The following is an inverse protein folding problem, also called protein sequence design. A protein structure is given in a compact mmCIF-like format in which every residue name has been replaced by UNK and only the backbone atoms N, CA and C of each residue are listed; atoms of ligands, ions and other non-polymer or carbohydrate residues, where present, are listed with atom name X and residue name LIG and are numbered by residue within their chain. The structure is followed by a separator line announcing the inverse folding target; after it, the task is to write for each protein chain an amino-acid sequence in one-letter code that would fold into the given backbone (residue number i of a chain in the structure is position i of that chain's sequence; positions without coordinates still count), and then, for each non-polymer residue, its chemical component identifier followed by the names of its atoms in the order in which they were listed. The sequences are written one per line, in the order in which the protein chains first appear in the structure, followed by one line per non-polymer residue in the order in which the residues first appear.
data_IF_717715251725
#
_entry.id   IF_717715251725
#
_cell.length_a   1.000
_cell.length_b   1.000
_cell.length_c   1.000
_cell.angle_alpha   90.00
_cell.angle_beta   90.00
_cell.angle_gamma   90.00
#
_symmetry.space_group_name_H-M   'P 1'
#
loop_
_entity.id
_entity.type
_entity.pdbx_description
1 polymer ?
#
# COMPACT_ATOMS: atom_id res chain seq x y z
N UNK A 1 -9.24 -9.40 -0.47
CA UNK A 1 -9.12 -7.63 -0.11
C UNK A 1 -7.97 -6.95 -1.10
N UNK A 2 -8.63 -5.94 -0.72
CA UNK A 2 -8.00 -4.29 -1.61
C UNK A 2 -6.78 -3.81 -1.11
N UNK A 3 -5.61 -4.37 -1.89
CA UNK A 3 -3.98 -4.03 -1.52
C UNK A 3 -3.86 -2.36 -1.99
N UNK A 4 -3.24 -1.40 -1.35
CA UNK A 4 -2.36 -0.25 -2.05
C UNK A 4 -1.04 -0.44 -2.09
N UNK A 5 -0.30 -0.19 -2.97
CA UNK A 5 0.99 0.02 -3.04
C UNK A 5 1.01 1.43 -3.81
N UNK A 6 2.33 1.89 -2.84
CA UNK A 6 2.74 3.04 -2.97
C UNK A 6 4.26 3.49 -2.74
N UNK A 7 4.43 4.57 -3.71
CA UNK A 7 5.72 4.90 -3.44
C UNK A 7 6.54 4.34 -4.67
N UNK A 8 8.00 4.44 -4.10
CA UNK A 8 8.54 3.68 -5.19
C UNK A 8 8.89 2.31 -5.22
N UNK A 9 7.70 1.29 -4.94
CA UNK A 9 7.79 0.11 -4.61
C UNK A 9 7.01 -0.69 -5.33
N UNK A 10 7.65 -1.73 -6.43
CA UNK A 10 6.50 -1.94 -7.59
C UNK A 10 6.85 -3.29 -7.19
N UNK A 11 5.48 -3.73 -7.53
CA UNK A 11 5.25 -5.62 -7.63
C UNK A 11 5.37 -5.47 -9.31
N UNK A 12 6.17 -7.05 -9.01
CA UNK A 12 6.36 -7.26 -10.40
C UNK A 12 5.52 -8.12 -11.54
N UNK A 13 5.46 -8.24 -12.44
CA UNK A 13 3.92 -8.93 -12.90
C UNK A 13 3.70 -10.67 -12.46
N UNK A 14 4.38 -11.01 -11.70
CA UNK A 14 4.31 -12.49 -11.36
C UNK A 14 3.66 -12.36 -9.92
N UNK A 15 4.35 -11.14 -9.17
CA UNK A 15 3.54 -11.20 -7.72
C UNK A 15 2.06 -10.63 -7.57
N UNK A 16 1.94 -9.61 -8.57
CA UNK A 16 0.72 -9.16 -8.83
C UNK A 16 -0.38 -10.12 -9.54
N UNK A 17 -0.58 -10.75 -10.44
CA UNK A 17 -0.65 -11.91 -10.94
C UNK A 17 -1.14 -12.70 -9.72
N UNK A 18 -0.42 -13.47 -8.98
CA UNK A 18 -0.71 -14.02 -7.56
C UNK A 18 -1.78 -13.65 -6.60
N UNK A 19 -1.37 -12.35 -6.69
CA UNK A 19 -2.54 -11.62 -5.62
C UNK A 19 -3.61 -11.55 -6.16
N UNK A 20 -3.79 -11.08 -7.71
CA UNK A 20 -5.39 -11.07 -8.13
C UNK A 20 -5.93 -12.61 -8.12
N UNK A 21 -4.69 -13.30 -8.50
CA UNK A 21 -5.30 -15.08 -9.01
C UNK A 21 -6.21 -15.66 -7.17
N UNK A 22 -5.20 -14.87 -6.18
CA UNK A 22 -6.46 -15.04 -4.48
C UNK A 22 -7.04 -14.46 -4.33
N UNK A 23 -7.72 -13.43 -5.41
CA UNK A 23 -8.79 -13.04 -5.36
C UNK A 23 -8.75 -11.54 -4.56
N UNK A 24 -7.66 -10.92 -4.41
CA UNK A 24 -7.50 -9.65 -4.30
C UNK A 24 -6.99 -8.72 -5.16
N UNK A 25 -7.49 -7.25 -5.02
CA UNK A 25 -7.16 -6.25 -6.09
C UNK A 25 -6.19 -5.41 -5.34
N UNK A 26 -5.32 -5.31 -6.61
CA UNK A 26 -4.09 -4.02 -6.53
C UNK A 26 -4.02 -2.94 -6.64
N UNK A 27 -3.97 -1.83 -6.30
CA UNK A 27 -4.30 -0.80 -6.29
C UNK A 27 -2.56 0.03 -6.41
N UNK A 28 -2.24 1.37 -7.25
CA UNK A 28 -1.25 2.12 -7.63
C UNK A 28 -1.27 3.15 -6.87
N UNK A 29 -0.50 3.89 -6.19
CA UNK A 29 -0.41 5.16 -5.58
C UNK A 29 1.03 6.01 -5.45
N UNK A 30 1.51 6.25 -6.71
CA UNK A 30 2.92 6.47 -7.11
C UNK A 30 3.69 7.66 -6.14
N UNK A 31 2.83 8.40 -5.55
CA UNK A 31 3.40 9.61 -4.79
C UNK A 31 2.93 9.90 -3.36
N UNK A 32 3.74 8.87 -2.39
CA UNK A 32 2.99 8.66 -1.40
C UNK A 32 3.05 10.35 -0.76
N UNK A 33 3.55 11.26 -0.39
CA UNK A 33 3.44 12.28 -0.46
C UNK A 33 1.60 13.34 -0.88
N UNK A 34 0.83 12.40 -1.47
CA UNK A 34 0.02 12.84 -2.00
C UNK A 34 -1.20 12.75 -1.38
N UNK A 35 -2.59 12.94 -1.39
CA UNK A 35 -3.17 11.98 -0.48
C UNK A 35 -3.72 11.23 -1.02
N UNK A 36 -4.19 9.97 -0.88
CA UNK A 36 -5.04 8.68 -1.18
C UNK A 36 -6.69 9.14 -0.94
N UNK A 37 -7.66 8.80 -2.19
CA UNK A 37 -8.45 9.20 -2.43
C UNK A 37 -8.67 8.23 -1.87
N UNK A 38 -10.20 7.92 -1.09
CA UNK A 38 -11.05 6.77 -0.80
C UNK A 38 -10.11 5.38 -0.02
N UNK A 39 -8.98 6.13 1.34
CA UNK A 39 -8.24 5.24 1.77
C UNK A 39 -9.51 4.52 2.70
N UNK A 40 -10.58 4.29 3.21
CA UNK A 40 -11.30 3.33 3.44
C UNK A 40 -11.76 2.33 2.75
N UNK A 41 -11.18 2.11 1.60
CA UNK A 41 -11.65 1.08 0.68
C UNK A 41 -10.17 0.06 0.75
N UNK A 42 -9.39 0.20 1.43
CA UNK A 42 -8.09 -0.78 1.52
C UNK A 42 -8.10 -1.33 2.85
N UNK A 43 -7.65 -2.40 2.52
CA UNK A 43 -7.48 -3.40 3.84
C UNK A 43 -6.11 -3.54 4.29
N UNK A 44 -5.14 -3.60 3.02
CA UNK A 44 -3.83 -3.61 3.04
C UNK A 44 -2.85 -2.65 2.36
N UNK A 45 -1.84 -1.95 3.05
CA UNK A 45 -0.98 -1.24 2.45
C UNK A 45 0.32 -1.52 2.17
N UNK A 46 0.93 -1.61 0.88
CA UNK A 46 2.33 -1.57 1.33
C UNK A 46 3.23 -0.31 0.79
N UNK A 47 3.84 0.05 1.51
CA UNK A 47 4.37 1.58 1.89
C UNK A 47 6.03 1.74 2.45
N UNK A 48 5.95 2.89 2.25
CA UNK A 48 7.26 3.43 3.01
C UNK A 48 6.96 4.41 3.79
N UNK A 49 6.66 6.14 2.89
CA UNK A 49 6.68 7.14 3.93
C UNK A 49 4.86 7.29 3.95
N UNK A 50 4.31 6.59 3.63
CA UNK A 50 2.64 6.90 3.21
C UNK A 50 2.45 7.76 4.35
N UNK A 51 2.21 7.07 5.93
CA UNK A 51 1.63 8.28 6.25
C UNK A 51 2.28 9.25 7.47
N UNK A 52 3.45 9.18 6.82
CA UNK A 52 4.04 10.69 7.42
C UNK A 52 3.19 11.78 6.54
N UNK A 53 2.75 11.74 5.54
CA UNK A 53 1.58 12.51 4.59
C UNK A 53 -0.01 12.26 4.54
N UNK A 54 -0.11 10.94 5.05
CA UNK A 54 -1.52 10.63 4.99
C UNK A 54 -1.88 10.24 6.58
N UNK A 55 -3.05 10.94 7.07
CA UNK A 55 -3.42 9.81 8.49
C UNK A 55 -3.97 8.96 8.24
N UNK A 56 -3.16 8.03 8.88
CA UNK A 56 -3.77 6.69 9.41
C UNK A 56 -5.02 6.43 9.83
N UNK A 57 -5.49 7.27 10.18
CA UNK A 57 -6.63 7.14 10.55
C UNK A 57 -7.97 7.50 9.52
N UNK A 58 -7.50 7.69 8.50
CA UNK A 58 -8.70 7.74 7.46
C UNK A 58 -8.76 6.45 6.83
N UNK A 59 -7.56 5.21 7.30
CA UNK A 59 -7.40 4.00 6.54
C UNK A 59 -8.72 3.06 7.25
N UNK A 60 -9.39 3.62 7.35
CA UNK A 60 -10.45 3.02 8.27
C UNK A 60 -10.90 1.04 8.32
N UNK A 61 -10.75 0.63 7.16
CA UNK A 61 -10.49 -0.88 7.26
C UNK A 61 -9.34 -1.61 7.08
N UNK A 62 -8.10 -0.75 7.33
CA UNK A 62 -7.23 -1.43 7.15
C UNK A 62 -6.87 -2.18 8.03
N UNK A 63 -6.39 -3.52 8.02
CA UNK A 63 -5.50 -4.54 8.40
C UNK A 63 -4.17 -5.24 8.68
N UNK A 64 -3.52 -4.66 7.67
CA UNK A 64 -2.05 -5.03 7.57
C UNK A 64 -1.19 -3.33 6.40
N UNK A 65 -0.07 -3.31 7.04
CA UNK A 65 0.75 -2.81 6.86
C UNK A 65 1.91 -3.12 6.99
N UNK A 66 2.69 -3.14 5.48
CA UNK A 66 3.73 -3.73 4.92
C UNK A 66 4.59 -3.02 4.84
N UNK A 67 5.39 -2.58 5.72
CA UNK A 67 6.87 -1.76 4.78
C UNK A 67 7.83 -2.21 3.93
N UNK A 68 8.14 -1.66 3.27
CA UNK A 68 9.33 -2.02 2.33
C UNK A 68 10.67 -1.94 2.72
N UNK A 69 11.37 -2.74 2.41
CA UNK A 69 12.64 -3.39 3.15
C UNK A 69 13.43 -2.26 2.98
N UNK A 70 13.67 -1.06 2.35
CA UNK A 70 14.03 -0.09 2.19
C UNK A 70 13.87 1.26 3.56
N UNK A 71 12.34 1.04 4.41
CA UNK A 71 12.30 1.33 5.53
C UNK A 71 13.30 0.53 6.48
N UNK A 72 13.44 -0.76 6.93
CA UNK A 72 13.80 -1.48 7.75
C UNK A 72 15.37 -1.64 7.76
N UNK A 73 15.88 -0.66 6.87
CA UNK A 73 17.80 -0.45 6.60
C UNK A 73 17.80 0.71 7.57
N UNK A 74 17.06 1.48 7.43
CA UNK A 74 17.22 2.75 8.42
C UNK A 74 16.69 2.82 9.78
N UNK A 75 15.60 2.01 10.24
CA UNK A 75 15.41 1.41 11.60
C UNK A 75 17.07 1.29 12.48
#
# INVERSE_FOLDING_TARGET
MNILVTGAFQLNSGEREQLEAAGHKVFVHGDERTPVDYPERYEAVVCNGLFLYNSIERFTSLRVIQLTSAGLDRV
#
